data_IF_151126406214
#
_entry.id   IF_151126406214
#
_cell.length_a   1.000
_cell.length_b   1.000
_cell.length_c   1.000
_cell.angle_alpha   90.00
_cell.angle_beta   90.00
_cell.angle_gamma   90.00
#
_symmetry.space_group_name_H-M   'P 1'
#
loop_
_entity.id
_entity.type
_entity.pdbx_description
1 polymer ?
#
# COMPACT_ATOMS: atom_id res chain seq x y z
N UNK A 1 -9.91 -22.62 -20.76
CA UNK A 1 -9.86 -21.10 -20.46
C UNK A 1 -10.98 -21.00 -19.42
N UNK A 2 -11.69 -21.26 -19.50
CA UNK A 2 -13.06 -21.48 -18.53
C UNK A 2 -12.73 -22.40 -17.40
N UNK A 3 -12.13 -23.73 -17.57
CA UNK A 3 -11.31 -24.69 -16.96
C UNK A 3 -10.74 -24.61 -15.94
N UNK A 4 -9.91 -23.89 -16.54
CA UNK A 4 -8.47 -23.53 -16.09
C UNK A 4 -9.13 -22.24 -14.78
N UNK A 5 -9.67 -21.07 -15.40
CA UNK A 5 -9.96 -20.16 -14.56
C UNK A 5 -10.45 -20.92 -12.94
N UNK A 6 -10.92 -21.59 -13.17
CA UNK A 6 -12.34 -22.39 -12.18
C UNK A 6 -10.81 -23.62 -11.15
N UNK A 7 -10.12 -24.20 -11.91
CA UNK A 7 -8.55 -24.67 -11.17
C UNK A 7 -8.25 -24.03 -10.69
N UNK A 8 -7.82 -22.65 -11.05
CA UNK A 8 -6.90 -21.28 -10.50
C UNK A 8 -7.68 -20.84 -9.24
N UNK A 9 -8.87 -20.85 -9.53
CA UNK A 9 -10.22 -20.27 -7.93
C UNK A 9 -10.09 -21.36 -7.11
N UNK A 10 -10.28 -22.49 -7.13
CA UNK A 10 -10.13 -23.60 -6.20
C UNK A 10 -8.72 -23.12 -5.84
N UNK A 11 -7.93 -23.31 -6.32
CA UNK A 11 -6.55 -23.56 -5.92
C UNK A 11 -5.98 -22.13 -4.79
N UNK A 12 -6.59 -21.04 -5.34
CA UNK A 12 -6.68 -19.93 -4.35
C UNK A 12 -7.54 -19.92 -3.48
N UNK A 13 -8.61 -20.19 -3.29
CA UNK A 13 -9.78 -20.56 -2.41
C UNK A 13 -9.20 -21.27 -1.35
N UNK A 14 -8.79 -22.47 -1.62
CA UNK A 14 -8.60 -23.70 -0.48
C UNK A 14 -6.73 -23.88 -0.01
N UNK A 15 -5.78 -23.28 -0.88
CA UNK A 15 -4.36 -22.92 -0.28
C UNK A 15 -3.57 -21.89 -0.75
N UNK A 16 -4.34 -20.64 -1.12
CA UNK A 16 -3.96 -19.54 -1.80
C UNK A 16 -4.10 -18.11 -0.27
N UNK A 17 -5.25 -18.64 0.30
CA UNK A 17 -5.66 -17.51 1.63
C UNK A 17 -4.95 -17.38 2.33
N UNK A 18 -3.88 -18.17 2.97
CA UNK A 18 -2.69 -18.14 4.14
C UNK A 18 -1.66 -17.46 3.43
N UNK A 19 -1.55 -18.19 1.78
CA UNK A 19 -0.46 -16.77 1.19
C UNK A 19 -0.32 -15.41 1.03
N UNK A 20 -1.83 -15.24 0.68
CA UNK A 20 -2.11 -13.92 0.75
C UNK A 20 -2.29 -13.17 1.85
N UNK A 21 -2.80 -13.64 3.01
CA UNK A 21 -2.39 -12.82 4.56
C UNK A 21 -1.16 -12.95 4.62
N UNK A 22 -0.22 -13.49 4.88
CA UNK A 22 1.21 -13.55 5.11
C UNK A 22 1.97 -12.35 3.98
N UNK A 23 1.27 -12.27 2.65
CA UNK A 23 1.62 -10.88 1.85
C UNK A 23 1.47 -9.87 1.78
N UNK A 24 0.39 -9.92 2.46
CA UNK A 24 -0.39 -8.78 3.03
C UNK A 24 0.52 -8.13 4.18
N UNK A 25 0.61 -8.92 5.33
CA UNK A 25 1.35 -8.98 6.68
C UNK A 25 2.79 -8.57 5.79
N UNK A 26 3.67 -8.87 5.03
CA UNK A 26 4.83 -8.26 4.55
C UNK A 26 5.18 -7.53 3.50
N UNK A 27 4.06 -6.71 3.05
CA UNK A 27 3.36 -5.50 2.40
C UNK A 27 3.60 -4.67 3.89
N UNK A 28 3.07 -4.65 4.67
CA UNK A 28 2.75 -3.96 5.48
C UNK A 28 4.36 -3.31 5.95
N UNK A 29 5.10 -4.80 6.50
CA UNK A 29 6.42 -4.84 7.09
C UNK A 29 7.42 -3.65 6.15
N UNK A 30 7.21 -4.23 4.60
CA UNK A 30 8.46 -3.71 4.03
C UNK A 30 7.93 -2.58 3.43
N UNK A 31 7.05 -1.64 3.52
CA UNK A 31 6.22 -0.27 3.26
C UNK A 31 6.77 0.29 5.19
N UNK A 32 6.52 -0.16 5.83
CA UNK A 32 7.24 0.57 6.97
C UNK A 32 8.52 0.82 6.73
N UNK A 33 8.99 -0.16 6.95
CA UNK A 33 10.65 0.11 6.57
C UNK A 33 10.93 1.04 5.49
N UNK A 34 10.10 0.68 4.32
CA UNK A 34 10.99 1.73 3.14
C UNK A 34 10.63 3.51 3.04
N UNK A 35 9.22 4.10 3.74
CA UNK A 35 8.73 4.82 4.07
C UNK A 35 9.37 5.89 4.87
N UNK A 36 10.06 4.80 6.47
CA UNK A 36 11.08 5.86 7.56
C UNK A 36 12.03 6.10 7.01
N UNK A 37 12.58 5.50 5.75
CA UNK A 37 14.00 5.60 5.41
C UNK A 37 13.90 6.56 4.16
N UNK A 38 12.71 6.68 3.63
CA UNK A 38 12.00 7.78 2.17
C UNK A 38 12.89 9.47 2.57
N UNK A 39 13.52 9.50 1.44
CA UNK A 39 14.29 10.74 1.56
C UNK A 39 13.33 12.21 1.54
N UNK A 40 12.09 12.11 1.83
CA UNK A 40 11.51 12.84 1.56
C UNK A 40 10.93 13.21 2.83
N UNK A 41 10.44 12.10 3.74
CA UNK A 41 10.14 11.79 5.05
C UNK A 41 11.32 12.55 6.07
N UNK A 42 13.09 11.82 5.60
CA UNK A 42 14.19 12.18 6.31
C UNK A 42 14.56 14.04 6.22
N UNK A 43 13.83 14.29 5.20
CA UNK A 43 14.19 15.98 5.00
C UNK A 43 12.98 16.60 5.60
N UNK A 44 12.24 16.15 5.67
CA UNK A 44 10.73 16.41 7.09
C UNK A 44 10.76 16.40 8.15
N UNK A 45 11.48 15.48 8.64
CA UNK A 45 12.08 15.15 10.16
C UNK A 45 13.03 15.94 10.14
N UNK A 46 13.64 16.40 9.65
CA UNK A 46 14.98 16.91 9.70
C UNK A 46 14.40 18.62 9.87
N UNK A 47 13.02 19.55 8.97
CA UNK A 47 13.30 20.03 8.82
C UNK A 47 11.73 20.39 10.04
N UNK A 48 11.06 19.55 10.58
CA UNK A 48 10.78 19.56 12.08
C UNK A 48 11.76 19.90 13.27
N UNK A 49 12.82 19.39 13.17
CA UNK A 49 13.59 19.45 14.22
C UNK A 49 14.37 20.47 14.47
N UNK A 50 14.62 21.53 13.07
CA UNK A 50 15.46 22.73 12.88
C UNK A 50 14.18 23.79 13.64
N UNK A 51 13.04 23.81 13.41
CA UNK A 51 11.97 24.35 14.05
C UNK A 51 11.83 24.21 15.78
N UNK A 52 12.03 23.30 16.03
CA UNK A 52 12.28 22.73 17.59
C UNK A 52 12.93 23.19 18.22
N UNK A 53 14.07 23.39 17.10
CA UNK A 53 15.56 24.05 17.77
C UNK A 53 15.28 25.51 17.82
N UNK A 54 14.61 26.34 17.07
CA UNK A 54 14.28 28.21 16.31
C UNK A 54 13.38 28.03 17.68
N UNK A 55 12.27 27.42 18.29
CA UNK A 55 11.39 27.85 18.91
C UNK A 55 11.94 27.93 20.27
N UNK A 56 13.55 26.89 20.90
CA UNK A 56 13.73 27.17 21.90
C UNK A 56 14.62 28.04 22.17
N UNK A 57 15.16 28.07 20.95
CA UNK A 57 15.92 29.53 20.64
C UNK A 57 15.54 30.75 20.82
N UNK A 58 14.18 30.63 20.08
CA UNK A 58 13.36 32.35 20.43
C UNK A 58 12.51 32.56 21.82
N UNK A 59 12.21 31.33 22.61
CA UNK A 59 12.25 31.32 24.09
C UNK A 59 13.16 31.76 25.03
N UNK A 60 14.04 31.16 24.56
CA UNK A 60 16.03 31.17 25.32
C UNK A 60 16.04 33.05 25.25
N UNK A 61 15.87 33.55 24.14
CA UNK A 61 16.08 34.71 23.88
C UNK A 61 14.77 35.61 24.41
N UNK A 62 13.61 35.64 24.54
CA UNK A 62 12.65 35.81 25.25
C UNK A 62 12.71 36.39 26.70
N UNK A 63 13.62 35.27 27.24
CA UNK A 63 13.60 34.91 28.60
C UNK A 63 14.52 35.83 29.27
N UNK A 64 15.63 36.15 28.16
CA UNK A 64 16.90 36.96 28.60
C UNK A 64 16.81 38.81 28.22
N UNK A 65 14.91 38.84 27.44
CA UNK A 65 14.59 40.11 27.53
C UNK A 65 15.08 40.86 25.70
N UNK A 66 16.00 40.30 25.31
CA UNK A 66 16.85 40.61 24.15
C UNK A 66 15.30 40.56 22.97
N UNK A 67 14.60 40.21 23.26
CA UNK A 67 13.53 39.98 21.86
C UNK A 67 12.49 41.21 22.31
N UNK A 68 12.02 41.81 21.30
CA UNK A 68 10.69 42.35 21.52
C UNK A 68 9.39 41.38 21.67
N UNK A 69 8.30 41.56 22.34
CA UNK A 69 7.15 41.12 22.03
C UNK A 69 6.39 40.68 21.09
N UNK A 70 6.35 41.79 20.43
CA UNK A 70 5.81 41.73 19.33
C UNK A 70 6.63 40.97 18.51
N UNK A 71 7.56 40.89 17.95
CA UNK A 71 8.72 39.99 17.29
C UNK A 71 8.75 38.37 17.41
N UNK A 72 8.16 38.44 19.14
CA UNK A 72 8.40 37.07 19.69
C UNK A 72 7.13 36.77 19.02
N UNK A 73 5.53 37.28 19.06
CA UNK A 73 4.69 36.74 18.61
C UNK A 73 4.57 36.03 17.60
N UNK A 74 5.13 37.23 16.37
CA UNK A 74 5.01 36.98 15.04
C UNK A 74 6.14 35.84 14.57
N UNK A 75 7.05 35.72 14.96
CA UNK A 75 8.23 34.32 15.01
C UNK A 75 7.83 33.23 15.19
N UNK A 76 6.68 33.30 16.72
CA UNK A 76 6.33 32.21 17.36
C UNK A 76 5.05 31.50 16.27
N UNK A 77 4.39 31.86 16.07
CA UNK A 77 3.47 32.29 14.87
C UNK A 77 3.65 31.60 13.61
N UNK A 78 4.61 32.15 13.12
CA UNK A 78 5.52 31.57 11.74
C UNK A 78 6.37 30.51 11.68
N UNK A 79 6.62 29.98 13.11
CA UNK A 79 7.34 28.47 13.32
C UNK A 79 5.94 27.92 13.50
N UNK A 80 5.05 28.07 14.01
CA UNK A 80 4.12 26.92 14.32
C UNK A 80 3.64 26.66 13.12
N UNK A 81 3.17 27.63 12.37
CA UNK A 81 2.00 27.60 10.97
C UNK A 81 3.19 26.79 9.67
N UNK A 82 4.25 26.99 10.13
CA UNK A 82 4.98 26.05 9.27
C UNK A 82 5.75 24.47 10.06
N UNK A 83 5.31 24.42 11.11
CA UNK A 83 5.43 22.86 11.83
C UNK A 83 3.86 22.38 11.23
N UNK A 84 3.31 23.14 11.14
CA UNK A 84 1.78 22.19 11.00
C UNK A 84 2.13 22.26 9.46
N UNK A 85 2.26 22.94 8.46
CA UNK A 85 2.43 22.24 7.42
C UNK A 85 3.44 21.29 7.04
N UNK A 86 4.38 21.24 7.77
CA UNK A 86 5.16 20.17 7.63
C UNK A 86 5.13 19.11 8.06
N UNK A 87 3.83 18.70 9.09
CA UNK A 87 3.24 17.79 9.76
C UNK A 87 2.35 17.38 8.24
N UNK A 88 1.47 17.81 8.47
CA UNK A 88 0.36 17.82 7.22
C UNK A 88 0.78 17.65 5.82
N UNK A 89 2.32 17.79 5.21
CA UNK A 89 2.50 16.91 4.40
C UNK A 89 3.52 15.63 4.28
N UNK A 90 3.86 15.32 5.74
CA UNK A 90 4.11 14.11 6.11
C UNK A 90 3.55 13.49 5.81
N UNK A 91 2.44 13.36 6.84
CA UNK A 91 0.59 13.20 6.51
C UNK A 91 0.41 12.16 5.30
N UNK A 92 0.49 13.09 4.50
CA UNK A 92 0.14 13.01 2.63
C UNK A 92 0.65 12.28 2.44
N UNK A 93 1.72 12.30 2.38
CA UNK A 93 3.16 11.41 1.87
C UNK A 93 3.09 9.91 2.34
N UNK A 94 2.75 10.08 3.51
CA UNK A 94 2.25 8.64 4.65
C UNK A 94 0.89 7.68 3.88
N UNK A 95 0.31 8.76 3.37
CA UNK A 95 -1.47 8.48 3.03
C UNK A 95 -0.98 7.84 1.71
N UNK A 96 -0.54 8.41 0.78
CA UNK A 96 -0.08 9.09 -0.82
C UNK A 96 0.46 7.08 -1.27
N UNK A 97 1.27 6.89 -0.30
CA UNK A 97 1.65 5.74 -0.37
C UNK A 97 1.15 4.64 -0.22
N UNK A 98 -0.22 4.67 -0.04
CA UNK A 98 -1.05 3.56 -0.07
C UNK A 98 -0.79 2.29 -0.57
N UNK A 99 0.36 1.25 -0.56
CA UNK A 99 0.23 0.53 -1.98
C UNK A 99 -0.91 0.21 -1.72
N UNK A 100 -1.10 0.21 -3.48
CA UNK A 100 -2.57 -0.22 -4.45
C UNK A 100 -2.36 -1.89 -4.18
N UNK A 101 -1.24 -2.16 -4.46
CA UNK A 101 -1.00 -3.68 -4.31
C UNK A 101 -1.69 -4.26 -2.48
N UNK A 102 -1.60 -3.43 -1.75
CA UNK A 102 -2.16 -4.17 -0.38
C UNK A 102 -3.51 -4.14 -0.32
N UNK A 103 -3.46 -2.64 -1.14
CA UNK A 103 -5.64 -2.82 -0.88
C UNK A 103 -6.40 -4.10 -1.73
N UNK A 104 -5.44 -4.35 -3.41
CA UNK A 104 -5.62 -5.30 -3.73
C UNK A 104 -5.53 -6.60 -3.75
N UNK A 105 -4.64 -6.71 -2.75
CA UNK A 105 -4.37 -7.99 -2.23
C UNK A 105 -5.44 -8.65 -1.38
N UNK A 106 -5.91 -7.38 -0.55
CA UNK A 106 -7.17 -7.42 0.70
C UNK A 106 -8.30 -7.44 0.06
N UNK A 107 -8.95 -7.00 -1.24
CA UNK A 107 -9.62 -7.10 -2.00
C UNK A 107 -10.19 -8.23 -2.76
N UNK A 108 -8.69 -8.74 -3.16
CA UNK A 108 -8.50 -10.56 -3.63
C UNK A 108 -8.77 -11.33 -2.43
N UNK A 109 -8.51 -11.04 -1.19
CA UNK A 109 -8.80 -11.97 -0.02
C UNK A 109 -10.34 -11.85 0.58
N UNK A 110 -10.78 -11.13 0.48
CA UNK A 110 -12.60 -10.41 0.89
C UNK A 110 -13.34 -11.57 -0.67
N UNK A 111 -12.60 -11.42 -1.56
CA UNK A 111 -13.44 -11.97 -2.86
C UNK A 111 -13.50 -13.97 -2.67
N UNK A 112 -11.89 -14.22 -2.17
CA UNK A 112 -11.63 -15.45 -1.94
C UNK A 112 -12.52 -16.38 -0.53
N UNK A 113 -12.72 -15.28 0.50
CA UNK A 113 -13.46 -15.60 1.69
C UNK A 113 -14.72 -15.73 1.16
N UNK A 114 -15.07 -14.51 0.40
CA UNK A 114 -16.78 -14.42 0.17
C UNK A 114 -17.74 -15.27 -1.01
N UNK A 115 -16.59 -15.92 -1.49
CA UNK A 115 -17.19 -16.66 -2.89
C UNK A 115 -16.88 -17.73 -2.45
N UNK A 116 -18.48 -18.57 -3.33
CA UNK A 116 -18.51 -19.80 -3.02
C UNK A 116 -17.70 -20.87 -3.01
N UNK A 117 -17.25 -22.13 -1.90
CA UNK A 117 -16.18 -23.73 -2.04
C UNK A 117 -15.99 -23.96 -3.01
N UNK A 118 -17.05 -24.34 -3.86
CA UNK A 118 -16.52 -24.94 -5.45
C UNK A 118 -17.64 -24.08 -6.24
N UNK A 119 -17.79 -24.16 -7.60
CA UNK A 119 -18.04 -23.65 -8.60
C UNK A 119 -18.18 -24.18 -9.85
N UNK A 120 -18.92 -24.83 -10.17
CA UNK A 120 -19.62 -25.84 -11.83
C UNK A 120 -19.40 -24.91 -12.92
N UNK A 121 -19.70 -23.81 -12.33
CA UNK A 121 -20.08 -23.16 -13.85
C UNK A 121 -19.03 -21.65 -13.85
N UNK A 122 -18.82 -21.16 -15.25
CA UNK A 122 -17.97 -19.90 -14.84
C UNK A 122 -18.44 -18.43 -14.75
N UNK A 123 -18.15 -17.72 -13.76
CA UNK A 123 -19.05 -17.02 -13.14
C UNK A 123 -18.19 -15.35 -14.02
N UNK A 124 -18.70 -14.84 -14.69
CA UNK A 124 -18.15 -13.50 -15.12
C UNK A 124 -17.51 -12.37 -14.49
N UNK A 125 -18.17 -12.30 -13.45
CA UNK A 125 -18.09 -11.00 -12.38
C UNK A 125 -16.88 -11.53 -11.14
N UNK A 126 -16.77 -13.12 -10.94
CA UNK A 126 -15.85 -13.34 -10.00
C UNK A 126 -14.56 -13.12 -10.90
N UNK A 127 -14.47 -13.59 -12.21
CA UNK A 127 -13.28 -13.78 -12.93
C UNK A 127 -13.10 -11.98 -12.85
N UNK A 128 -13.97 -11.32 -12.63
CA UNK A 128 -13.86 -9.68 -13.16
C UNK A 128 -12.77 -9.33 -12.34
N UNK A 129 -13.11 -9.60 -10.89
CA UNK A 129 -12.61 -9.34 -9.72
C UNK A 129 -11.48 -10.07 -8.81
N UNK A 130 -10.84 -10.90 -9.98
CA UNK A 130 -9.83 -11.58 -9.59
C UNK A 130 -8.76 -11.16 -10.57
N UNK A 131 -9.11 -11.46 -11.96
CA UNK A 131 -7.85 -11.56 -12.82
C UNK A 131 -8.10 -9.83 -13.87
N UNK A 132 -6.79 -9.82 -13.44
CA UNK A 132 -6.75 -8.52 -14.48
C UNK A 132 -6.41 -8.99 -16.06
N UNK A 133 -5.59 -10.15 -16.18
CA UNK A 133 -5.63 -10.81 -17.41
C UNK A 133 -4.81 -11.67 -18.01
N UNK A 134 -5.28 -12.70 -18.74
CA UNK A 134 -4.66 -14.17 -19.42
C UNK A 134 -3.50 -13.80 -20.48
N UNK A 135 -2.22 -14.13 -19.81
CA UNK A 135 -1.32 -14.48 -20.90
C UNK A 135 -1.22 -16.03 -21.86
N UNK A 136 -0.83 -16.53 -22.44
CA UNK A 136 -0.76 -17.60 -22.96
C UNK A 136 0.83 -17.78 -23.61
N UNK A 137 1.19 -18.41 -22.53
CA UNK A 137 2.76 -19.03 -22.67
C UNK A 137 2.95 -19.81 -23.31
N UNK A 138 2.11 -20.68 -23.70
CA UNK A 138 2.47 -21.89 -25.06
C UNK A 138 1.13 -22.77 -25.05
N UNK A 139 0.86 -23.59 -25.87
CA UNK A 139 -0.07 -24.55 -26.00
C UNK A 139 -0.57 -25.00 -25.16
N UNK A 140 -0.32 -25.11 -23.92
CA UNK A 140 -0.55 -26.16 -22.92
C UNK A 140 -0.36 -25.36 -21.29
N UNK A 141 0.02 -24.06 -21.33
CA UNK A 141 0.16 -22.84 -20.14
C UNK A 141 -0.21 -21.93 -20.82
N UNK A 142 -1.35 -21.55 -19.54
CA UNK A 142 -1.90 -20.34 -19.35
C UNK A 142 -1.36 -19.72 -18.08
N UNK A 143 -1.13 -18.17 -18.24
CA UNK A 143 -0.57 -17.72 -17.12
C UNK A 143 -1.78 -16.27 -16.53
N UNK A 144 -2.51 -16.81 -15.40
CA UNK A 144 -2.89 -15.89 -14.93
C UNK A 144 -2.41 -14.65 -14.29
N UNK A 145 -3.07 -13.06 -14.30
CA UNK A 145 -1.95 -12.54 -13.69
C UNK A 145 -3.52 -11.22 -12.58
N UNK A 146 -3.47 -11.78 -11.89
CA UNK A 146 -4.35 -11.48 -10.67
C UNK A 146 -4.12 -10.16 -10.43
N UNK A 147 -5.63 -8.96 -10.23
CA UNK A 147 -5.43 -7.65 -9.91
C UNK A 147 -4.68 -7.01 -9.17
N UNK A 148 -3.75 -7.84 -7.98
CA UNK A 148 -2.42 -7.60 -7.43
C UNK A 148 -1.36 -7.61 -7.54
N UNK A 149 -1.17 -7.99 -9.08
CA UNK A 149 -0.17 -8.18 -9.69
C UNK A 149 0.84 -9.28 -9.54
N UNK A 150 0.15 -10.87 -8.32
CA UNK A 150 0.57 -11.87 -8.72
C UNK A 150 0.21 -12.41 -9.84
N UNK A 151 1.16 -13.45 -10.35
CA UNK A 151 0.55 -14.34 -11.53
C UNK A 151 0.81 -15.39 -10.72
N UNK A 152 -0.08 -16.38 -11.48
CA UNK A 152 -0.67 -17.81 -11.60
C UNK A 152 -0.13 -18.73 -12.94
N UNK A 153 0.23 -19.73 -12.66
CA UNK A 153 0.36 -20.79 -14.33
C UNK A 153 -0.10 -22.08 -13.76
N UNK A 154 -1.39 -22.26 -14.90
CA UNK A 154 -1.99 -23.43 -14.90
C UNK A 154 -1.96 -24.33 -16.57
N UNK A 155 -1.79 -24.99 -16.23
CA UNK A 155 -1.75 -25.95 -17.80
C UNK A 155 -3.17 -26.29 -17.90
N UNK A 156 -3.16 -26.82 -19.08
CA UNK A 156 -4.42 -27.03 -19.60
C UNK A 156 -3.82 -28.35 -20.50
N UNK A 157 -5.35 -29.02 -19.60
CA UNK A 157 -5.53 -30.78 -20.61
C UNK A 157 -5.80 -30.55 -21.59
N UNK A 158 -4.96 -30.48 -22.46
CA UNK A 158 -6.08 -31.12 -23.96
C UNK A 158 -6.57 -32.38 -24.13
N UNK A 159 -7.96 -32.17 -23.89
CA UNK A 159 -8.87 -33.67 -24.05
C UNK A 159 -8.14 -33.97 -25.91
N UNK A 160 -7.42 -34.66 -26.62
CA UNK A 160 -7.44 -35.20 -27.79
C UNK A 160 -8.77 -36.01 -28.07
N UNK A 161 -9.36 -34.98 -28.69
CA UNK A 161 -10.94 -35.98 -29.68
C UNK A 161 -9.72 -36.91 -30.92
#
# INVERSE_FOLDING_TARGET
MKNAFLHVYYNLKHYGTNILTQLISDLYAARTGSLLWSENIVEINKQISDIASQERLLAQLKQQGVVDPDIFISRSNQLAERLRELKLQKERILRSEEDHTIQQTQDLLDVLESGPDWQDDFDEQLFSDMIEKIVVVDNETLRFRLLNGLEVTEKIERTRR
#
